data_IF_959118632943
#
_entry.id   IF_959118632943
#
_cell.length_a   1.000
_cell.length_b   1.000
_cell.length_c   1.000
_cell.angle_alpha   90.00
_cell.angle_beta   90.00
_cell.angle_gamma   90.00
#
_symmetry.space_group_name_H-M   'P 1'
#
loop_
_entity.id
_entity.type
_entity.pdbx_description
1 polymer ?
#
# COMPACT_ATOMS: atom_id res chain seq x y z
N UNK A 1 16.57 10.10 -2.17
CA UNK A 1 15.68 9.33 -3.40
C UNK A 1 15.31 10.94 -4.45
N UNK A 2 15.07 12.03 -3.65
CA UNK A 2 14.92 13.37 -4.07
C UNK A 2 15.57 13.65 -5.90
N UNK A 3 16.97 13.03 -5.90
CA UNK A 3 17.93 13.24 -6.55
C UNK A 3 17.59 12.19 -7.99
N UNK A 4 17.36 11.25 -7.55
CA UNK A 4 17.09 10.07 -8.78
C UNK A 4 15.64 9.73 -8.98
N UNK A 5 14.43 9.88 -7.99
CA UNK A 5 13.56 9.58 -8.47
C UNK A 5 12.32 10.33 -7.55
N UNK A 6 12.46 11.75 -8.05
CA UNK A 6 11.34 12.79 -6.91
C UNK A 6 10.20 12.22 -6.93
N UNK A 7 9.66 12.38 -5.54
CA UNK A 7 8.19 11.96 -5.47
C UNK A 7 7.27 13.44 -4.89
N UNK A 8 6.12 13.28 -5.95
CA UNK A 8 5.35 14.86 -5.84
C UNK A 8 4.20 14.22 -5.44
N UNK A 9 3.20 15.09 -4.77
CA UNK A 9 1.99 15.04 -4.54
C UNK A 9 1.17 15.03 -5.17
N UNK A 10 0.31 13.96 -4.82
CA UNK A 10 -0.31 13.10 -6.35
C UNK A 10 -0.28 11.86 -6.74
N UNK A 11 1.33 11.76 -6.40
CA UNK A 11 1.89 10.19 -7.26
C UNK A 11 1.49 9.21 -6.46
N UNK A 12 1.70 8.49 -7.86
CA UNK A 12 1.77 6.76 -7.17
C UNK A 12 3.08 6.23 -7.33
N UNK A 13 3.54 5.74 -6.54
CA UNK A 13 4.93 4.93 -6.63
C UNK A 13 5.01 3.50 -6.31
N UNK A 14 5.82 2.96 -6.84
CA UNK A 14 6.42 1.28 -6.34
C UNK A 14 7.53 1.50 -5.85
N UNK A 15 7.85 0.81 -4.76
CA UNK A 15 8.80 -0.08 -4.07
C UNK A 15 8.84 -1.12 -4.18
N UNK A 16 10.24 -1.31 -5.03
CA UNK A 16 10.06 -2.97 -5.52
C UNK A 16 11.40 -3.65 -4.48
N UNK A 17 10.67 -4.91 -3.86
CA UNK A 17 12.39 -5.61 -3.38
C UNK A 17 11.65 -6.74 -3.05
N UNK A 18 12.98 -7.67 -2.86
CA UNK A 18 12.87 -9.18 -2.57
C UNK A 18 12.95 -9.29 -1.39
N UNK A 19 12.17 -10.28 -0.89
CA UNK A 19 12.19 -10.81 0.79
C UNK A 19 13.56 -10.13 1.39
N UNK A 20 13.27 -9.63 2.81
CA UNK A 20 14.54 -9.76 4.24
C UNK A 20 15.60 -8.13 3.03
N UNK A 21 15.17 -7.79 2.39
CA UNK A 21 16.14 -7.03 1.53
C UNK A 21 16.47 -5.31 2.67
N UNK A 22 15.92 -5.21 3.53
CA UNK A 22 15.55 -3.70 4.23
C UNK A 22 14.16 -2.85 3.99
N UNK A 23 13.04 -3.92 3.25
CA UNK A 23 12.27 -2.91 2.97
C UNK A 23 11.91 -2.04 4.05
N UNK A 24 11.28 -2.68 4.96
CA UNK A 24 11.06 -1.77 6.34
C UNK A 24 11.29 -0.89 6.88
N UNK A 25 13.27 -0.78 6.97
CA UNK A 25 13.82 -0.02 7.41
C UNK A 25 13.73 1.57 6.42
N UNK A 26 13.66 0.99 5.03
CA UNK A 26 13.17 1.73 3.74
C UNK A 26 11.60 3.05 3.81
N UNK A 27 11.03 1.79 4.48
CA UNK A 27 9.54 2.68 4.68
C UNK A 27 9.27 3.63 5.80
N UNK A 28 10.42 2.78 6.93
CA UNK A 28 10.72 3.74 8.25
C UNK A 28 11.41 5.29 7.73
N UNK A 29 11.93 5.32 7.18
CA UNK A 29 12.95 6.07 6.32
C UNK A 29 12.02 7.25 5.65
N UNK A 30 11.52 6.95 4.92
CA UNK A 30 10.76 7.52 4.12
C UNK A 30 9.32 8.08 4.97
N UNK A 31 8.86 7.45 5.56
CA UNK A 31 7.91 7.67 6.63
C UNK A 31 8.22 9.17 7.78
N UNK A 32 9.65 8.99 8.32
CA UNK A 32 10.43 10.08 9.24
C UNK A 32 10.63 11.27 7.94
N UNK A 33 11.51 11.11 6.99
CA UNK A 33 11.74 11.96 6.09
C UNK A 33 9.98 13.01 6.10
N UNK A 34 9.20 12.42 5.14
CA UNK A 34 7.58 12.71 5.23
C UNK A 34 7.37 14.32 6.27
N UNK A 35 7.36 13.45 7.49
CA UNK A 35 6.70 13.86 8.30
C UNK A 35 7.97 15.37 9.40
N UNK A 36 9.04 15.26 8.93
CA UNK A 36 10.28 16.15 9.09
C UNK A 36 10.59 17.51 8.15
N UNK A 37 10.34 16.78 6.91
CA UNK A 37 10.29 17.76 6.00
C UNK A 37 8.81 18.42 5.50
N UNK A 38 7.88 17.87 5.77
CA UNK A 38 6.59 18.23 5.38
C UNK A 38 5.31 18.01 6.66
N UNK A 39 5.70 18.90 7.39
CA UNK A 39 4.67 18.31 8.76
C UNK A 39 3.30 18.66 8.37
N UNK A 40 3.12 19.07 7.71
CA UNK A 40 1.70 19.93 7.04
C UNK A 40 0.98 18.37 6.25
N UNK A 41 1.21 17.10 5.99
CA UNK A 41 1.34 16.18 5.85
C UNK A 41 0.65 14.97 6.48
N UNK A 42 -0.64 14.62 6.25
CA UNK A 42 -1.13 13.62 6.52
C UNK A 42 -0.91 12.08 6.51
N UNK A 43 0.07 11.51 7.35
CA UNK A 43 0.61 10.10 7.13
C UNK A 43 0.10 9.32 7.25
N UNK A 44 -0.38 7.95 6.61
CA UNK A 44 -1.06 7.08 6.88
C UNK A 44 -0.07 5.52 6.23
N UNK A 45 0.29 5.00 7.47
CA UNK A 45 0.65 3.21 6.92
C UNK A 45 0.53 2.15 6.85
N UNK A 46 -0.24 1.01 5.80
CA UNK A 46 -0.72 0.42 5.75
C UNK A 46 -0.47 -0.67 6.03
N UNK A 47 -1.00 -1.44 6.73
CA UNK A 47 0.08 -2.97 6.95
C UNK A 47 -1.00 -3.54 6.82
N UNK A 48 -0.63 -4.94 5.70
CA UNK A 48 -1.35 -5.67 5.44
C UNK A 48 -0.91 -7.08 5.15
N UNK A 49 -1.32 -8.58 6.02
CA UNK A 49 -1.08 -9.43 6.69
C UNK A 49 0.13 -9.35 6.52
N UNK A 50 0.42 -8.81 8.29
CA UNK A 50 1.64 -8.44 8.61
C UNK A 50 1.84 -9.04 10.33
N UNK A 51 3.34 -9.31 10.75
CA UNK A 51 3.36 -9.77 12.12
C UNK A 51 3.13 -8.91 13.09
N UNK A 52 2.53 -9.17 14.16
CA UNK A 52 2.23 -8.20 15.35
C UNK A 52 3.05 -7.39 15.87
N UNK A 53 4.47 -8.15 15.89
CA UNK A 53 6.02 -7.52 16.16
C UNK A 53 6.10 -6.28 15.57
N UNK A 54 6.25 -6.35 13.92
CA UNK A 54 6.21 -5.08 13.05
C UNK A 54 5.19 -4.08 13.18
N UNK A 55 4.34 -4.78 13.33
CA UNK A 55 2.94 -3.97 13.34
C UNK A 55 3.29 -2.61 14.67
N UNK A 56 3.72 -3.07 15.75
CA UNK A 56 3.99 -2.83 16.63
C UNK A 56 5.42 -1.78 16.76
N UNK A 57 6.11 -2.34 15.90
CA UNK A 57 7.13 -1.95 15.45
C UNK A 57 6.99 -0.40 14.69
N UNK A 58 6.42 -0.66 13.94
CA UNK A 58 6.12 0.76 12.89
C UNK A 58 5.39 1.62 14.09
N UNK A 59 4.07 1.56 14.45
CA UNK A 59 3.88 2.02 15.39
C UNK A 59 4.35 2.95 16.23
N UNK A 60 5.66 2.63 16.76
CA UNK A 60 6.71 3.25 17.73
C UNK A 60 7.61 3.85 17.12
N UNK A 61 7.66 3.71 15.64
CA UNK A 61 8.94 4.07 14.55
C UNK A 61 8.34 5.48 13.83
N UNK A 62 7.40 5.46 13.64
CA UNK A 62 6.72 5.95 12.60
C UNK A 62 5.65 7.15 13.43
N UNK A 63 5.58 8.72 13.59
CA UNK A 63 4.52 9.58 13.43
C UNK A 63 3.96 9.67 12.61
N UNK A 64 2.70 8.94 12.45
CA UNK A 64 1.40 8.71 11.60
C UNK A 64 0.20 7.65 12.29
N UNK A 65 -0.55 7.72 11.16
CA UNK A 65 -1.55 6.92 11.77
C UNK A 65 -0.92 5.28 10.94
N UNK A 66 -1.12 4.21 11.89
CA UNK A 66 -0.55 3.10 11.13
C UNK A 66 -2.19 2.39 11.41
N UNK A 67 -2.70 1.58 10.29
CA UNK A 67 -3.53 1.06 9.77
C UNK A 67 -3.21 -0.43 9.64
N UNK A 68 -3.82 -1.45 10.19
CA UNK A 68 -3.26 -2.89 9.57
C UNK A 68 -4.34 -3.84 10.15
N UNK A 69 -3.97 -5.10 9.59
CA UNK A 69 -4.53 -6.43 9.64
C UNK A 69 -3.19 -7.20 9.93
N UNK A 70 -3.31 -8.32 10.95
CA UNK A 70 -2.03 -9.04 11.17
C UNK A 70 -2.47 -10.77 10.36
N UNK A 71 -1.39 -11.25 10.19
CA UNK A 71 -1.55 -12.58 9.49
C UNK A 71 -2.37 -13.30 9.81
N UNK A 72 -2.98 -13.44 10.79
CA UNK A 72 -4.08 -14.12 11.63
C UNK A 72 -4.99 -14.01 11.72
N UNK A 73 -5.48 -12.62 10.45
CA UNK A 73 -6.81 -12.86 10.06
C UNK A 73 -7.26 -13.36 8.84
N UNK A 74 -8.63 -13.59 8.94
CA UNK A 74 -8.85 -14.38 7.34
C UNK A 74 -8.29 -13.11 6.13
N UNK A 75 -8.89 -13.51 5.11
CA UNK A 75 -8.35 -12.53 4.03
C UNK A 75 -9.23 -11.49 3.74
N UNK A 76 -10.54 -11.52 4.31
CA UNK A 76 -11.59 -10.63 4.18
C UNK A 76 -11.52 -9.31 4.61
N UNK A 77 -10.79 -9.89 6.51
CA UNK A 77 -10.59 -8.74 7.16
C UNK A 77 -9.55 -7.88 6.29
N UNK A 78 -8.58 -8.43 5.54
CA UNK A 78 -7.04 -7.51 4.85
C UNK A 78 -7.57 -6.75 4.03
N UNK A 79 -8.84 -7.38 3.42
CA UNK A 79 -9.53 -6.18 2.33
C UNK A 79 -10.06 -4.99 2.84
N UNK A 80 -11.26 -5.17 3.88
CA UNK A 80 -11.86 -4.49 4.75
C UNK A 80 -10.86 -3.31 5.17
N UNK A 81 -9.69 -3.76 5.75
CA UNK A 81 -9.06 -2.86 5.97
C UNK A 81 -8.38 -1.83 5.23
N UNK A 82 -7.98 -2.62 4.38
CA UNK A 82 -7.81 -1.65 3.28
C UNK A 82 -8.61 -0.54 2.72
N UNK A 83 -10.28 -1.11 1.99
CA UNK A 83 -10.99 -0.48 1.79
C UNK A 83 -11.16 0.74 3.18
N UNK A 84 -11.09 0.52 3.92
CA UNK A 84 -11.83 1.52 5.07
C UNK A 84 -10.20 2.85 5.24
N UNK A 85 -9.31 2.03 4.89
CA UNK A 85 -7.84 3.30 4.86
C UNK A 85 -8.40 4.40 4.20
N UNK A 86 -8.07 3.84 2.50
CA UNK A 86 -8.15 4.53 1.37
C UNK A 86 -10.21 5.15 1.62
N UNK A 87 -11.07 5.20 2.15
CA UNK A 87 -12.20 5.61 2.15
C UNK A 87 -11.64 6.66 3.49
N UNK A 88 -10.98 6.67 4.39
CA UNK A 88 -10.49 7.36 4.83
C UNK A 88 -9.91 8.87 4.55
N UNK A 89 -9.01 8.23 3.61
CA UNK A 89 -7.72 9.08 3.08
C UNK A 89 -8.55 10.28 2.15
N UNK A 90 -9.89 9.34 1.60
CA UNK A 90 -10.81 10.05 0.47
C UNK A 90 -10.90 11.26 1.18
N UNK A 91 -11.68 10.95 2.40
CA UNK A 91 -12.14 11.75 3.32
C UNK A 91 -11.42 13.57 3.63
N UNK A 92 -9.84 12.91 4.14
CA UNK A 92 -9.33 13.82 4.79
C UNK A 92 -8.61 14.48 3.37
N UNK A 93 -8.67 13.89 2.00
CA UNK A 93 -8.24 14.78 0.85
C UNK A 93 -9.10 15.82 0.39
N UNK A 94 -10.44 15.72 0.60
CA UNK A 94 -12.07 16.24 0.06
C UNK A 94 -12.07 17.54 1.17
N UNK A 95 -11.60 17.42 2.57
CA UNK A 95 -11.57 18.49 3.88
C UNK A 95 -9.82 19.15 2.91
N UNK A 96 -9.18 18.78 1.76
CA UNK A 96 -8.24 20.11 1.34
C UNK A 96 -7.22 19.58 2.17
N UNK A 97 -6.19 18.40 3.00
CA UNK A 97 -5.57 17.54 3.04
C UNK A 97 -4.39 17.34 2.26
N UNK A 98 -3.16 17.23 2.06
CA UNK A 98 -2.06 16.47 1.55
C UNK A 98 -1.87 15.37 2.18
N UNK A 99 -2.24 13.94 1.71
CA UNK A 99 -2.37 12.97 2.59
C UNK A 99 -1.37 12.38 1.59
N UNK A 100 -0.62 11.44 2.65
CA UNK A 100 0.37 9.90 2.08
C UNK A 100 0.06 8.99 2.79
N UNK A 101 -0.04 7.57 1.70
CA UNK A 101 -0.64 6.55 1.99
C UNK A 101 0.62 5.42 1.84
N UNK A 102 1.79 4.78 2.58
CA UNK A 102 3.04 3.56 2.93
C UNK A 102 1.60 2.31 2.97
N UNK A 103 1.54 1.87 1.54
CA UNK A 103 1.34 0.55 1.93
C UNK A 103 2.14 -0.67 1.63
N UNK A 104 2.42 -1.94 2.80
CA UNK A 104 3.33 -2.56 2.66
C UNK A 104 2.25 -3.66 3.20
N UNK A 105 1.95 -4.87 1.84
CA UNK A 105 2.09 -4.50 0.68
C UNK A 105 1.43 -4.40 -0.17
N UNK A 106 1.31 -4.07 -1.51
CA UNK A 106 0.31 -4.43 -2.57
C UNK A 106 0.05 -5.84 -2.80
N UNK A 107 1.64 -6.60 -2.65
CA UNK A 107 1.58 -8.00 -3.17
C UNK A 107 0.63 -8.87 -2.26
N UNK A 108 0.73 -8.61 -0.96
CA UNK A 108 -0.28 -8.99 -0.07
C UNK A 108 -1.62 -8.62 0.02
N UNK A 109 -1.85 -7.74 -0.34
CA UNK A 109 -3.26 -7.05 -1.00
C UNK A 109 -4.02 -7.56 -1.70
N UNK A 110 -3.26 -7.81 -2.99
CA UNK A 110 -3.59 -8.40 -4.01
C UNK A 110 -3.91 -9.77 -3.60
N UNK A 111 -2.86 -10.53 -3.50
CA UNK A 111 -3.65 -11.97 -2.44
C UNK A 111 -4.64 -11.98 -1.82
N UNK A 112 -4.81 -11.44 -0.90
CA UNK A 112 -6.32 -11.24 -0.08
C UNK A 112 -7.28 -10.89 -0.22
N UNK A 113 -7.70 -10.36 -1.81
CA UNK A 113 -8.49 -10.20 -2.64
C UNK A 113 -8.62 -11.11 -3.58
N UNK A 114 -7.21 -12.00 -4.30
CA UNK A 114 -7.50 -13.13 -4.58
C UNK A 114 -8.37 -14.23 -3.73
N UNK A 115 -8.06 -14.48 -2.66
CA UNK A 115 -8.56 -15.39 -1.93
C UNK A 115 -9.77 -15.69 -1.20
N UNK A 116 -10.27 -13.98 -1.58
CA UNK A 116 -11.81 -13.33 -1.10
C UNK A 116 -12.77 -13.32 -1.96
N UNK A 117 -12.45 -13.18 -3.08
CA UNK A 117 -12.93 -12.81 -4.05
C UNK A 117 -13.68 -14.39 -4.94
N UNK A 118 -15.23 -14.21 -4.94
CA UNK A 118 -15.59 -15.70 -5.93
C UNK A 118 -14.43 -15.77 -6.83
N UNK A 119 -14.07 -17.02 -7.54
CA UNK A 119 -13.55 -17.23 -8.81
C UNK A 119 -14.44 -17.07 -9.80
N UNK A 120 -13.72 -16.09 -11.11
CA UNK A 120 -14.81 -15.70 -11.78
C UNK A 120 -14.70 -16.87 -13.13
N UNK A 121 -13.35 -17.78 -13.05
CA UNK A 121 -13.37 -18.38 -14.24
C UNK A 121 -12.17 -18.12 -15.21
N UNK A 122 -11.87 -16.61 -14.88
CA UNK A 122 -10.31 -16.02 -15.76
C UNK A 122 -9.33 -16.33 -15.04
N UNK A 123 -8.84 -16.88 -14.83
CA UNK A 123 -7.62 -17.03 -13.96
C UNK A 123 -6.65 -17.18 -14.92
N UNK A 124 -5.82 -15.75 -14.24
CA UNK A 124 -4.18 -15.79 -15.02
C UNK A 124 -2.93 -16.45 -14.38
N UNK A 125 -2.14 -16.31 -15.27
CA UNK A 125 -0.78 -17.43 -14.54
C UNK A 125 -0.76 -17.14 -13.49
N UNK A 126 -0.21 -18.21 -12.48
CA UNK A 126 0.09 -18.30 -11.35
C UNK A 126 -0.91 -18.33 -10.30
N UNK A 127 -2.45 -18.84 -10.67
CA UNK A 127 -3.54 -19.07 -9.89
C UNK A 127 -4.48 -17.28 -9.18
N UNK A 128 -3.47 -16.36 -10.42
CA UNK A 128 -4.57 -15.04 -9.82
C UNK A 128 -6.05 -15.01 -10.83
N UNK A 129 -7.13 -14.83 -10.17
CA UNK A 129 -7.70 -14.33 -11.22
C UNK A 129 -8.25 -13.01 -11.32
N UNK A 130 -8.69 -12.69 -12.46
CA UNK A 130 -8.31 -11.41 -13.24
C UNK A 130 -9.49 -10.23 -12.24
N UNK A 131 -10.34 -10.96 -11.96
CA UNK A 131 -11.26 -10.29 -11.04
C UNK A 131 -10.58 -9.46 -9.87
N UNK A 132 -10.00 -10.50 -9.17
CA UNK A 132 -9.12 -9.80 -7.84
C UNK A 132 -8.66 -8.78 -7.91
N UNK A 133 -7.63 -8.93 -8.87
CA UNK A 133 -6.57 -7.28 -9.08
C UNK A 133 -7.22 -5.85 -9.48
N UNK A 134 -8.70 -5.62 -9.60
CA UNK A 134 -9.22 -4.95 -9.83
C UNK A 134 -9.18 -3.58 -8.53
N UNK A 135 -9.95 -4.00 -7.26
CA UNK A 135 -9.86 -3.68 -5.96
C UNK A 135 -8.32 -2.89 -5.48
N UNK A 136 -7.69 -3.69 -5.84
CA UNK A 136 -5.72 -3.07 -5.15
C UNK A 136 -5.44 -1.91 -6.41
N UNK A 137 -5.77 -2.48 -7.91
CA UNK A 137 -5.52 -1.29 -8.65
C UNK A 137 -6.54 -0.28 -8.31
N UNK A 138 -7.77 -0.40 -8.07
CA UNK A 138 -8.51 1.09 -7.55
C UNK A 138 -7.97 1.58 -6.59
N UNK A 139 -7.61 0.99 -5.75
CA UNK A 139 -6.85 1.62 -4.11
C UNK A 139 -5.49 2.55 -4.50
N UNK A 140 -4.80 1.59 -5.68
CA UNK A 140 -3.38 2.09 -5.84
C UNK A 140 -3.43 3.21 -6.84
N UNK A 141 -4.72 3.52 -7.73
CA UNK A 141 -4.80 4.43 -8.71
C UNK A 141 -5.65 5.37 -8.23
N UNK A 142 -6.33 5.73 -6.96
CA UNK A 142 -6.89 6.51 -6.30
C UNK A 142 -5.92 8.01 -5.87
N UNK A 143 -4.28 7.72 -6.35
CA UNK A 143 -3.54 8.98 -5.96
C UNK A 143 -3.98 9.81 -7.06
N UNK A 144 -4.10 11.14 -6.63
CA UNK A 144 -3.94 12.09 -7.41
C UNK A 144 -4.11 13.63 -6.71
N UNK A 145 -3.60 14.84 -7.57
CA UNK A 145 -3.72 15.91 -7.08
C UNK A 145 -4.94 16.75 -7.57
N UNK A 146 -5.69 17.29 -6.47
CA UNK A 146 -7.36 17.69 -6.76
C UNK A 146 -6.04 19.82 -7.10
N UNK A 147 -6.69 19.95 -7.88
CA UNK A 147 -6.36 21.80 -8.21
C UNK A 147 -7.44 22.01 -7.19
N UNK A 148 -6.27 23.25 -6.46
CA UNK A 148 -7.31 23.87 -5.76
C UNK A 148 -7.75 23.47 -4.21
N UNK A 149 -7.70 22.25 -4.04
CA UNK A 149 -7.80 21.28 -3.09
C UNK A 149 -6.73 20.13 -2.40
N UNK A 150 -7.13 19.44 -2.00
CA UNK A 150 -5.80 18.27 -1.21
C UNK A 150 -4.88 17.56 -2.07
N UNK A 151 -4.21 16.54 -1.85
CA UNK A 151 -4.19 15.15 -2.54
C UNK A 151 -4.01 14.20 -1.97
N UNK A 152 -3.65 13.21 -2.73
CA UNK A 152 -3.24 11.90 -2.40
C UNK A 152 -2.37 10.90 -2.90
N UNK A 153 -1.28 10.91 -2.29
CA UNK A 153 0.10 10.30 -2.60
C UNK A 153 0.06 8.64 -2.13
N UNK A 154 0.45 7.95 -3.08
CA UNK A 154 0.21 6.92 -2.60
C UNK A 154 1.53 5.88 -3.10
N UNK A 155 2.38 4.85 -1.76
CA UNK A 155 4.01 4.62 -2.22
C UNK A 155 3.50 3.03 -1.90
N UNK A 156 3.51 2.12 -2.83
CA UNK A 156 3.02 0.66 -2.48
C UNK A 156 4.26 -0.28 -2.76
N UNK A 157 4.78 -1.18 -1.48
CA UNK A 157 5.67 -1.84 -1.37
C UNK A 157 5.27 -3.41 -2.75
N UNK A 158 6.07 -3.87 -3.21
CA UNK A 158 5.95 -4.59 -4.09
C UNK A 158 6.98 -6.14 -4.07
N UNK A 159 6.65 -7.35 -3.47
CA UNK A 159 7.56 -8.13 -3.61
C UNK A 159 8.03 -9.06 -5.08
N UNK A 160 9.53 -8.88 -5.17
CA UNK A 160 9.76 -9.78 -6.26
C UNK A 160 10.43 -11.36 -6.25
N UNK A 161 11.18 -11.91 -6.57
CA UNK A 161 11.77 -12.69 -6.37
C UNK A 161 11.72 -13.70 -4.89
N UNK A 162 10.28 -13.88 -4.59
CA UNK A 162 9.46 -14.55 -3.73
C UNK A 162 9.69 -16.21 -4.12
N UNK A 163 9.94 -16.91 -5.12
CA UNK A 163 10.11 -18.29 -5.90
C UNK A 163 7.84 -18.29 -6.19
N UNK A 164 7.46 -16.91 -6.10
CA UNK A 164 5.88 -17.26 -6.32
C UNK A 164 5.41 -16.87 -7.65
N UNK A 165 5.01 -17.58 -8.42
CA UNK A 165 4.87 -17.32 -9.55
C UNK A 165 3.03 -16.25 -9.79
N UNK A 166 2.06 -16.60 -8.42
CA UNK A 166 1.12 -15.44 -8.19
C UNK A 166 2.25 -13.94 -8.02
N UNK A 167 3.23 -13.88 -7.34
CA UNK A 167 3.61 -12.45 -6.92
C UNK A 167 4.28 -11.73 -8.26
N UNK A 168 4.74 -12.62 -9.02
CA UNK A 168 5.43 -12.20 -10.53
C UNK A 168 4.10 -11.35 -11.13
N UNK A 169 3.09 -12.32 -11.23
CA UNK A 169 1.77 -11.99 -12.32
C UNK A 169 1.51 -10.75 -11.44
N UNK A 170 1.26 -10.66 -9.97
CA UNK A 170 1.15 -9.18 -9.42
C UNK A 170 2.05 -8.19 -9.59
N UNK A 171 3.52 -8.44 -9.78
CA UNK A 171 4.19 -7.02 -10.00
C UNK A 171 3.81 -7.23 -11.50
N UNK A 172 4.05 -7.64 -12.13
CA UNK A 172 4.06 -7.35 -13.67
C UNK A 172 1.91 -6.62 -13.95
N UNK A 173 1.64 -6.76 -13.17
CA UNK A 173 -0.25 -5.89 -13.53
C UNK A 173 0.40 -4.65 -12.43
N UNK A 174 1.00 -4.08 -12.24
CA UNK A 174 1.00 -2.71 -11.15
C UNK A 174 2.59 -1.77 -11.70
N UNK A 175 3.30 -2.59 -12.22
CA UNK A 175 4.42 -2.00 -12.49
C UNK A 175 4.55 -0.99 -13.88
#
# INVERSE_FOLDING_TARGET
IDLIAPIGKGQRGLIVSPPKAGKTTILKEIANSITTNNPEVYLMVVLVDERPEEVTDMQRSVDGEVVFSTFDRPPDEHTQVSKLAIERAKRLVEEGRDVVILLDSITRLARAHNLATPASGRILSGGVDSTALTPPKQFFGAARNIEGGGSLTILGTALVETGSKMDEVIFEEFK
#
